data_IF_550227300304
#
_entry.id   IF_550227300304
#
_cell.length_a   1.000
_cell.length_b   1.000
_cell.length_c   1.000
_cell.angle_alpha   90.00
_cell.angle_beta   90.00
_cell.angle_gamma   90.00
#
_symmetry.space_group_name_H-M   'P 1'
#
loop_
_entity.id
_entity.type
_entity.pdbx_description
1 polymer ?
#
# COMPACT_ATOMS: atom_id res chain seq x y z
N UNK A 1 -2.61 13.03 -2.27
CA UNK A 1 -2.64 12.69 -3.19
C UNK A 1 -3.95 11.97 -3.39
N UNK A 2 -4.53 12.42 -5.06
CA UNK A 2 -6.02 12.15 -4.94
C UNK A 2 -5.80 11.15 -6.42
N UNK A 3 -7.12 10.53 -6.62
CA UNK A 3 -7.21 9.39 -7.61
C UNK A 3 -6.47 9.83 -9.13
N UNK A 4 -6.17 8.95 -9.83
CA UNK A 4 -5.43 8.92 -10.98
C UNK A 4 -6.14 9.39 -11.98
N UNK A 5 -6.47 10.60 -12.52
CA UNK A 5 -7.40 11.38 -13.38
C UNK A 5 -7.29 10.15 -14.99
N UNK A 6 -9.03 10.06 -14.82
CA UNK A 6 -9.25 9.08 -16.34
C UNK A 6 -8.72 9.87 -17.50
N UNK A 7 -8.99 11.33 -17.64
CA UNK A 7 -8.57 12.11 -18.73
C UNK A 7 -7.47 12.35 -19.19
N UNK A 8 -6.06 12.08 -17.75
CA UNK A 8 -4.33 12.34 -18.01
C UNK A 8 -4.07 10.90 -17.83
N UNK A 9 -4.69 9.87 -17.90
CA UNK A 9 -4.17 8.58 -17.96
C UNK A 9 -5.40 7.38 -18.37
N UNK A 10 -5.55 7.11 -19.58
CA UNK A 10 -7.23 6.80 -20.09
C UNK A 10 -7.37 5.37 -19.73
N UNK A 11 -6.10 4.63 -20.06
CA UNK A 11 -5.51 2.98 -19.33
C UNK A 11 -5.28 2.57 -18.21
N UNK A 12 -5.51 3.41 -16.77
CA UNK A 12 -5.37 3.51 -15.26
C UNK A 12 -6.34 2.72 -15.25
N UNK A 13 -7.61 2.56 -15.24
CA UNK A 13 -9.07 1.57 -14.87
C UNK A 13 -9.30 0.48 -15.51
N UNK A 14 -8.48 0.32 -16.82
CA UNK A 14 -8.29 -0.89 -17.28
C UNK A 14 -7.62 -1.73 -16.62
N UNK A 15 -6.77 -1.53 -15.98
CA UNK A 15 -5.51 -2.43 -15.73
C UNK A 15 -6.05 -2.81 -13.94
N UNK A 16 -6.40 -1.22 -13.32
CA UNK A 16 -6.27 -1.29 -12.04
C UNK A 16 -7.99 -1.28 -11.29
N UNK A 17 -8.49 -2.91 -10.96
CA UNK A 17 -9.58 -2.86 -10.71
C UNK A 17 -9.91 -2.23 -8.56
N UNK A 18 -9.11 -1.51 -8.39
CA UNK A 18 -9.50 -1.25 -6.72
C UNK A 18 -8.70 0.33 -6.88
N UNK A 19 -9.02 1.42 -7.79
CA UNK A 19 -8.37 2.61 -7.20
C UNK A 19 -8.84 2.73 -5.93
N UNK A 20 -7.25 3.25 -5.34
CA UNK A 20 -7.34 3.82 -4.15
C UNK A 20 -6.23 4.95 -4.19
N UNK A 21 -6.04 5.89 -3.26
CA UNK A 21 -5.31 7.13 -3.22
C UNK A 21 -5.11 7.69 -1.59
N UNK A 22 -4.27 7.68 -1.32
CA UNK A 22 -3.97 8.44 0.14
C UNK A 22 -4.65 9.40 0.49
N UNK A 23 -5.97 10.43 -0.13
CA UNK A 23 -7.20 11.47 0.32
C UNK A 23 -8.12 10.66 0.88
N UNK A 24 -8.26 9.53 -0.19
CA UNK A 24 -9.44 8.61 0.42
C UNK A 24 -9.19 7.85 1.64
N UNK A 25 -7.87 6.80 1.99
CA UNK A 25 -7.52 6.40 3.09
C UNK A 25 -7.91 7.51 4.23
N UNK A 26 -7.29 8.49 3.95
CA UNK A 26 -7.20 9.86 5.24
C UNK A 26 -8.58 10.07 5.59
N UNK A 27 -9.86 10.05 4.46
CA UNK A 27 -11.01 10.36 4.96
C UNK A 27 -11.41 9.12 5.71
N UNK A 28 -11.22 8.50 5.32
CA UNK A 28 -11.67 7.09 5.79
C UNK A 28 -11.47 6.85 7.29
N UNK A 29 -9.83 7.32 7.57
CA UNK A 29 -9.44 7.33 8.36
C UNK A 29 -10.36 8.21 10.04
N UNK A 30 -10.87 9.85 9.49
CA UNK A 30 -10.84 10.65 9.91
C UNK A 30 -12.33 10.23 10.27
N UNK A 31 -13.43 9.65 9.62
CA UNK A 31 -14.13 9.36 9.16
C UNK A 31 -14.63 8.54 10.09
N UNK A 32 -13.46 7.75 10.62
CA UNK A 32 -13.47 6.15 11.44
C UNK A 32 -14.62 5.34 10.59
N UNK A 33 -13.74 4.83 9.19
CA UNK A 33 -14.51 3.80 8.50
C UNK A 33 -13.86 2.50 8.60
N UNK A 34 -12.47 2.64 9.29
CA UNK A 34 -12.06 1.28 9.56
C UNK A 34 -12.21 0.56 11.55
N UNK A 35 -12.56 -0.20 11.23
CA UNK A 35 -13.07 -1.08 12.29
C UNK A 35 -11.54 -1.89 13.29
N UNK A 36 -10.73 -1.73 12.32
CA UNK A 36 -8.87 -2.33 12.78
C UNK A 36 -8.43 -1.38 11.89
N UNK A 37 -7.01 -1.79 12.48
CA UNK A 37 -5.67 -1.19 12.26
C UNK A 37 -5.62 -2.52 11.15
N UNK A 38 -5.87 -3.23 10.75
CA UNK A 38 -5.19 -4.39 9.85
C UNK A 38 -5.98 -3.82 8.72
N UNK A 39 -7.47 -3.60 8.72
CA UNK A 39 -8.29 -2.87 7.23
C UNK A 39 -7.31 -1.42 6.94
N UNK A 40 -6.80 -0.90 7.85
CA UNK A 40 -6.66 1.08 7.27
C UNK A 40 -4.99 0.24 6.53
N UNK A 41 -4.17 -1.02 6.87
CA UNK A 41 -2.87 -1.42 6.55
C UNK A 41 -3.15 -2.29 5.00
N UNK A 42 -4.46 -2.82 5.12
CA UNK A 42 -4.71 -3.39 4.09
C UNK A 42 -5.04 -2.21 2.40
N UNK A 43 -5.61 -1.12 2.96
CA UNK A 43 -5.68 -0.08 1.59
C UNK A 43 -4.63 0.61 1.62
N UNK A 44 -3.26 0.86 2.44
CA UNK A 44 -2.06 1.39 2.51
C UNK A 44 -1.61 0.50 1.33
N UNK A 45 -1.56 -0.86 1.22
CA UNK A 45 -0.91 -2.21 0.69
C UNK A 45 -1.31 -2.48 -0.43
N UNK A 46 -3.10 -2.04 -0.45
CA UNK A 46 -3.60 -1.72 -1.70
C UNK A 46 -2.69 -0.99 -2.93
N UNK A 47 -3.04 -0.24 -2.53
CA UNK A 47 -2.20 1.73 -3.06
C UNK A 47 -1.24 1.27 -3.45
N UNK A 48 0.13 0.81 -2.55
CA UNK A 48 1.17 0.29 -3.34
C UNK A 48 0.90 -0.65 -4.41
N UNK A 49 0.40 -1.54 -3.85
CA UNK A 49 0.61 -2.73 -4.91
C UNK A 49 -0.19 -1.97 -6.37
N UNK A 50 -1.74 -1.20 -6.41
CA UNK A 50 -1.77 -0.57 -7.29
C UNK A 50 -0.42 0.22 -8.57
N UNK A 51 0.48 0.69 -7.22
CA UNK A 51 1.14 2.00 -7.55
C UNK A 51 2.64 0.60 -8.43
N UNK A 52 3.02 -0.82 -7.84
CA UNK A 52 3.60 -1.66 -8.47
C UNK A 52 3.35 -2.35 -9.97
N UNK A 53 1.79 -2.41 -10.05
CA UNK A 53 0.79 -3.10 -11.08
C UNK A 53 0.85 -2.18 -12.15
N UNK A 54 0.64 -1.12 -11.98
CA UNK A 54 0.35 0.21 -13.01
C UNK A 54 1.84 0.56 -13.74
N UNK A 55 2.91 1.11 -12.46
CA UNK A 55 3.91 1.49 -13.19
C UNK A 55 5.51 0.94 -13.02
N UNK A 56 6.04 1.06 -14.41
CA UNK A 56 7.50 -0.24 -14.17
C UNK A 56 8.48 0.33 -13.39
N UNK A 57 9.12 -0.66 -13.21
CA UNK A 57 9.77 -0.74 -11.44
C UNK A 57 11.34 0.48 -12.22
N UNK A 58 11.32 0.79 -13.30
CA UNK A 58 12.23 1.98 -13.29
C UNK A 58 12.03 3.39 -13.48
N UNK A 59 10.40 4.05 -13.68
CA UNK A 59 10.01 5.04 -12.97
C UNK A 59 10.26 5.63 -12.10
N UNK A 60 10.13 6.45 -12.08
CA UNK A 60 9.99 7.66 -10.66
C UNK A 60 8.92 7.20 -10.19
N UNK A 61 7.61 6.85 -10.27
CA UNK A 61 6.76 6.90 -9.83
C UNK A 61 6.76 5.61 -8.56
N UNK A 62 7.35 4.54 -9.30
CA UNK A 62 7.61 3.07 -8.65
C UNK A 62 8.67 3.02 -7.45
N UNK A 63 9.97 4.02 -8.04
CA UNK A 63 10.87 4.25 -6.96
C UNK A 63 10.68 5.00 -5.70
N UNK A 64 9.58 5.82 -5.81
CA UNK A 64 9.21 6.44 -4.93
C UNK A 64 7.97 5.93 -4.00
N UNK A 65 6.94 4.95 -4.67
CA UNK A 65 6.36 4.30 -4.05
C UNK A 65 6.79 2.98 -3.28
N UNK A 66 8.44 2.56 -4.17
CA UNK A 66 9.23 1.81 -3.19
C UNK A 66 9.74 2.35 -1.58
N UNK A 67 10.52 3.67 -1.93
CA UNK A 67 10.51 4.35 -0.94
C UNK A 67 9.79 4.63 0.48
N UNK A 68 8.26 5.06 -0.29
CA UNK A 68 7.52 5.38 0.98
C UNK A 68 6.71 4.09 1.50
N UNK A 69 6.67 2.65 0.69
CA UNK A 69 6.49 1.56 1.61
C UNK A 69 7.10 1.11 2.17
N UNK A 70 8.92 1.16 2.12
CA UNK A 70 9.71 0.71 3.19
C UNK A 70 9.49 1.56 4.63
N UNK A 71 9.14 2.88 4.15
CA UNK A 71 9.23 3.59 5.21
C UNK A 71 7.60 3.16 6.22
N UNK A 72 6.74 3.22 5.45
CA UNK A 72 5.34 2.82 5.77
C UNK A 72 5.76 1.22 6.72
N UNK A 73 6.43 0.11 6.30
CA UNK A 73 6.91 -0.82 6.89
C UNK A 73 7.46 -0.65 8.33
N UNK A 74 8.83 0.00 8.26
CA UNK A 74 8.96 0.71 9.10
C UNK A 74 8.36 1.16 10.28
N UNK A 75 6.85 2.01 10.29
CA UNK A 75 6.66 2.46 11.34
C UNK A 75 5.87 1.33 11.41
N UNK A 76 5.51 0.51 11.02
CA UNK A 76 4.34 -0.46 11.21
C UNK A 76 5.19 -1.23 12.30
N UNK A 77 6.25 -1.73 11.81
CA UNK A 77 7.12 -2.94 12.94
C UNK A 77 7.22 -1.59 14.38
N UNK A 78 7.80 -0.54 14.33
CA UNK A 78 7.87 0.21 15.41
C UNK A 78 6.39 0.44 16.36
N UNK A 79 5.32 0.05 15.96
CA UNK A 79 4.17 -0.09 16.40
C UNK A 79 3.43 -1.10 16.60
N UNK A 80 4.31 -2.29 16.47
CA UNK A 80 3.92 -3.81 16.94
C UNK A 80 2.81 -4.38 15.86
N UNK A 81 2.42 -3.42 15.17
CA UNK A 81 1.64 -3.54 13.51
C UNK A 81 1.52 -4.33 12.62
N UNK A 82 3.04 -4.90 12.53
CA UNK A 82 3.21 -5.87 11.41
C UNK A 82 2.79 -7.08 11.49
N UNK A 83 1.65 -7.48 11.27
CA UNK A 83 1.56 -8.88 11.12
C UNK A 83 2.07 -9.57 9.88
N UNK A 84 2.94 -9.55 10.29
CA UNK A 84 4.26 -10.34 8.96
C UNK A 84 3.56 -11.44 8.52
N UNK A 85 4.00 -11.30 6.96
CA UNK A 85 3.53 -12.63 6.49
C UNK A 85 3.67 -14.32 7.25
N UNK A 86 2.21 -14.82 7.20
CA UNK A 86 2.34 -15.81 8.68
C UNK A 86 3.22 -17.07 7.52
N UNK A 87 3.54 -16.90 6.48
CA UNK A 87 4.03 -17.57 5.34
C UNK A 87 5.69 -18.08 5.80
N UNK A 88 6.62 -16.84 6.90
CA UNK A 88 8.17 -17.11 6.75
C UNK A 88 8.40 -18.64 7.40
N UNK A 89 8.73 -19.77 7.07
CA UNK A 89 9.01 -20.48 8.18
C UNK A 89 10.02 -20.11 9.28
N UNK A 90 9.75 -20.23 10.36
CA UNK A 90 10.66 -20.89 11.32
C UNK A 90 11.98 -20.91 11.00
N UNK A 91 12.87 -19.84 11.07
CA UNK A 91 14.37 -19.99 11.20
C UNK A 91 14.81 -21.06 12.22
N UNK A 92 14.64 -22.56 11.89
CA UNK A 92 15.19 -23.32 12.84
C UNK A 92 16.54 -22.89 13.31
N UNK A 93 16.54 -22.62 14.48
CA UNK A 93 18.42 -22.64 15.31
C UNK A 93 18.92 -23.26 15.03
N UNK A 94 19.91 -23.58 14.32
CA UNK A 94 20.93 -25.42 14.54
C UNK A 94 21.85 -24.81 15.53
N UNK A 95 21.88 -25.79 16.46
CA UNK A 95 22.87 -26.05 17.17
C UNK A 95 23.69 -26.59 16.46
#
# INVERSE_FOLDING_TARGET
>A
MKLVSRTQVPDYYDIIQKPIALNTIREKVNNYKYQSAGEFVSDVRLMFSNCFQYNPRHTSEAKAGLRLQLFFNSELRKLGLDEGDSSSPAKRSRL
#
